data_IF_655804732164
#
_entry.id   IF_655804732164
#
_cell.length_a   1.000
_cell.length_b   1.000
_cell.length_c   1.000
_cell.angle_alpha   90.00
_cell.angle_beta   90.00
_cell.angle_gamma   90.00
#
_symmetry.space_group_name_H-M   'P 1'
#
loop_
_entity.id
_entity.type
_entity.pdbx_description
1 polymer ?
#
# COMPACT_ATOMS: atom_id res chain seq x y z
N UNK A 1 -8.77 34.10 4.18
CA UNK A 1 -8.26 33.17 4.14
C UNK A 1 -8.50 31.88 4.67
N UNK A 2 -8.90 30.89 3.36
CA UNK A 2 -9.26 29.45 3.82
C UNK A 2 -8.06 28.96 5.07
N UNK A 3 -8.82 28.11 5.76
CA UNK A 3 -7.98 27.38 7.35
C UNK A 3 -7.50 26.52 6.09
N UNK A 4 -6.39 26.17 6.13
CA UNK A 4 -5.22 25.44 5.77
C UNK A 4 -5.67 23.90 6.23
N UNK A 5 -6.31 22.94 5.71
CA UNK A 5 -6.27 21.60 6.01
C UNK A 5 -5.30 21.24 6.49
N UNK A 6 -5.29 19.99 7.12
CA UNK A 6 -3.90 19.12 7.93
C UNK A 6 -4.04 18.02 6.84
N UNK A 7 -2.83 17.93 6.08
CA UNK A 7 -2.56 16.94 5.14
C UNK A 7 -3.05 15.42 5.87
N UNK A 8 -3.99 14.59 4.62
CA UNK A 8 -4.40 13.16 5.31
C UNK A 8 -3.49 12.49 4.08
N UNK A 9 -3.06 11.48 4.38
CA UNK A 9 -2.71 10.08 3.75
C UNK A 9 -3.56 9.10 3.82
N UNK A 10 -4.13 8.13 2.90
CA UNK A 10 -4.93 6.88 2.64
C UNK A 10 -4.42 5.93 1.93
N UNK A 11 -4.83 4.47 2.69
CA UNK A 11 -4.16 3.47 2.01
C UNK A 11 -5.58 2.20 1.77
N UNK A 12 -5.80 1.83 0.79
CA UNK A 12 -7.05 0.64 0.67
C UNK A 12 -6.72 -0.42 1.53
N UNK A 13 -7.49 -1.07 1.54
CA UNK A 13 -7.70 -2.36 2.78
C UNK A 13 -8.51 -3.23 2.07
N UNK A 14 -8.44 -4.53 2.37
CA UNK A 14 -9.83 -5.54 2.27
C UNK A 14 -11.04 -4.98 2.66
N UNK A 15 -12.25 -4.82 1.57
CA UNK A 15 -13.28 -4.15 1.55
C UNK A 15 -13.25 -2.92 2.44
N UNK A 16 -12.44 -2.07 1.98
CA UNK A 16 -12.33 -0.43 3.03
C UNK A 16 -11.46 0.19 2.55
N UNK A 17 -10.88 1.01 3.55
CA UNK A 17 -10.37 2.05 3.16
C UNK A 17 -9.42 2.50 4.59
N UNK A 18 -8.33 3.06 4.94
CA UNK A 18 -7.73 3.73 5.50
C UNK A 18 -7.30 5.28 5.51
N UNK A 19 -7.89 5.88 6.49
CA UNK A 19 -7.46 7.51 6.55
C UNK A 19 -6.37 8.06 7.87
N UNK A 20 -5.60 8.28 6.91
CA UNK A 20 -3.90 8.89 8.33
C UNK A 20 -4.32 10.21 8.07
N UNK A 21 -5.19 11.03 9.42
CA UNK A 21 -4.58 12.47 9.66
C UNK A 21 -2.98 12.70 10.90
N UNK A 22 -2.91 13.57 10.91
CA UNK A 22 -2.08 14.00 12.02
C UNK A 22 -1.90 13.84 12.92
N UNK A 23 -2.97 13.17 13.77
CA UNK A 23 -3.20 12.86 14.90
C UNK A 23 -4.30 11.46 15.10
N UNK A 24 -4.75 10.90 14.15
CA UNK A 24 -5.71 10.14 14.27
C UNK A 24 -6.01 9.39 12.96
N UNK A 25 -5.73 7.66 13.18
CA UNK A 25 -6.38 7.03 11.66
C UNK A 25 -7.58 6.08 11.70
N UNK A 26 -8.15 6.61 10.93
CA UNK A 26 -9.36 5.96 11.25
C UNK A 26 -9.60 4.64 9.81
N UNK A 27 -10.46 3.58 10.10
CA UNK A 27 -10.31 2.28 8.85
C UNK A 27 -11.58 2.64 9.35
N UNK A 28 -12.42 2.18 7.83
CA UNK A 28 -13.51 1.99 7.48
C UNK A 28 -13.64 0.60 6.48
N UNK A 29 -14.22 -0.48 7.07
CA UNK A 29 -14.53 -1.77 6.38
C UNK A 29 -16.00 -1.75 6.23
N UNK A 30 -16.30 -2.45 5.10
CA UNK A 30 -17.36 -3.11 4.82
C UNK A 30 -17.58 -4.46 5.04
N UNK A 31 -18.68 -4.70 6.00
CA UNK A 31 -19.10 -6.16 6.45
C UNK A 31 -20.52 -6.44 5.98
N UNK A 32 -20.84 -6.96 4.81
CA UNK A 32 -21.71 -7.20 4.10
C UNK A 32 -22.60 -6.03 3.46
N UNK A 33 -23.88 -5.49 4.42
CA UNK A 33 -24.27 -3.83 3.90
C UNK A 33 -23.93 -2.83 5.20
N UNK A 34 -23.04 -3.29 6.25
CA UNK A 34 -22.74 -2.16 6.85
C UNK A 34 -21.33 -1.82 7.01
N UNK A 35 -20.93 -0.46 7.06
CA UNK A 35 -19.80 0.09 7.62
C UNK A 35 -19.13 0.40 8.86
N UNK A 36 -18.12 -0.68 9.20
CA UNK A 36 -17.56 -0.95 10.38
C UNK A 36 -16.44 -0.10 10.82
N UNK A 37 -16.49 1.09 11.43
CA UNK A 37 -15.38 2.43 11.37
C UNK A 37 -14.85 2.31 12.57
N UNK A 38 -13.55 2.11 12.67
CA UNK A 38 -12.52 1.68 13.98
C UNK A 38 -11.72 3.04 13.64
N UNK A 39 -11.80 3.83 14.86
CA UNK A 39 -10.05 5.35 15.19
C UNK A 39 -9.42 4.63 15.86
N UNK A 40 -8.23 5.42 15.77
CA UNK A 40 -6.90 5.21 16.71
C UNK A 40 -6.38 6.19 16.65
N UNK A 41 -5.74 6.63 17.46
CA UNK A 41 -4.81 8.15 18.13
C UNK A 41 -3.32 7.21 17.15
N UNK A 42 -2.71 8.17 16.58
CA UNK A 42 -1.34 7.96 15.99
C UNK A 42 -0.31 8.85 16.89
N UNK A 43 0.50 7.01 17.41
CA UNK A 43 1.32 7.31 18.14
C UNK A 43 3.08 6.78 17.70
N UNK A 44 3.61 7.89 17.49
CA UNK A 44 5.33 7.90 16.50
C UNK A 44 5.92 7.77 17.78
N UNK A 45 7.16 6.67 17.54
CA UNK A 45 8.62 6.77 18.45
C UNK A 45 9.17 7.65 18.31
N UNK A 46 9.07 8.66 17.05
CA UNK A 46 9.77 10.28 17.27
C UNK A 46 9.30 11.32 18.51
N UNK A 47 8.36 10.92 19.00
CA UNK A 47 7.64 11.45 20.02
C UNK A 47 8.25 11.81 21.63
N UNK A 48 8.50 10.16 21.46
CA UNK A 48 8.93 9.75 22.41
C UNK A 48 10.30 10.13 22.70
N UNK A 49 10.92 9.74 21.71
CA UNK A 49 12.65 9.67 21.18
C UNK A 49 13.18 10.80 20.52
N UNK A 50 13.80 11.99 21.58
CA UNK A 50 14.23 13.03 19.75
C UNK A 50 15.15 12.74 19.43
N UNK A 51 15.88 11.98 19.88
CA UNK A 51 17.23 11.22 18.79
C UNK A 51 16.59 10.69 17.30
N UNK A 52 15.35 10.28 17.57
CA UNK A 52 14.99 9.54 16.25
C UNK A 52 14.06 10.58 15.29
N UNK A 53 14.45 11.67 15.63
CA UNK A 53 14.03 13.18 15.05
C UNK A 53 15.33 13.27 13.68
N UNK A 54 16.44 13.19 14.01
CA UNK A 54 17.35 13.03 13.35
C UNK A 54 16.97 12.75 11.66
N UNK A 55 17.43 13.55 10.40
CA UNK A 55 17.15 13.18 9.31
C UNK A 55 16.91 11.65 8.66
N UNK A 56 17.85 10.87 8.50
CA UNK A 56 18.02 9.79 8.19
C UNK A 56 17.20 8.64 9.29
N UNK A 57 17.41 8.52 10.64
CA UNK A 57 16.36 7.91 11.74
C UNK A 57 15.39 8.02 11.62
N UNK A 58 14.96 9.27 11.26
CA UNK A 58 13.46 9.58 11.16
C UNK A 58 12.91 8.95 10.11
N UNK A 59 13.15 9.29 8.87
CA UNK A 59 12.69 8.41 7.80
C UNK A 59 12.61 6.83 7.89
N UNK A 60 13.97 6.24 8.51
CA UNK A 60 13.74 4.94 8.82
C UNK A 60 12.23 4.70 9.80
N UNK A 61 12.82 5.20 10.72
CA UNK A 61 11.34 5.41 11.92
C UNK A 61 10.11 4.90 11.22
N UNK A 62 9.53 6.42 10.44
CA UNK A 62 8.85 6.20 9.96
C UNK A 62 8.47 5.27 8.48
N UNK A 63 9.14 5.17 8.23
CA UNK A 63 8.53 3.49 7.20
C UNK A 63 8.54 2.64 8.02
N UNK A 64 9.08 2.15 9.42
CA UNK A 64 8.97 0.82 10.16
C UNK A 64 7.04 0.95 10.51
N UNK A 65 7.44 2.53 10.77
CA UNK A 65 5.54 2.41 11.59
C UNK A 65 4.54 2.11 10.30
N UNK A 66 4.96 3.09 9.54
CA UNK A 66 3.93 2.68 8.71
C UNK A 66 4.01 1.16 7.72
N UNK A 67 4.66 0.81 7.80
CA UNK A 67 4.44 -1.06 7.11
C UNK A 67 3.84 -1.68 8.31
N UNK A 68 4.28 -1.92 9.58
CA UNK A 68 3.34 -2.12 11.10
C UNK A 68 2.10 -1.76 10.44
N UNK A 69 1.80 -0.27 10.45
CA UNK A 69 0.36 0.14 10.28
C UNK A 69 -0.28 -0.66 9.28
N UNK A 70 -0.08 -0.45 8.04
CA UNK A 70 -0.46 -1.12 6.99
C UNK A 70 -0.38 -2.80 7.31
N UNK A 71 0.41 -3.45 7.34
CA UNK A 71 0.04 -4.57 8.21
C UNK A 71 -1.20 -5.60 8.70
N UNK A 72 -1.15 -4.19 10.21
CA UNK A 72 -1.90 -4.25 11.16
C UNK A 72 -3.57 -4.17 10.73
N UNK A 73 -3.59 -3.06 10.31
CA UNK A 73 -4.81 -2.72 9.41
C UNK A 73 -5.38 -3.01 8.20
N UNK A 74 -4.38 -3.75 7.85
CA UNK A 74 -4.90 -5.04 6.41
C UNK A 74 -5.01 -6.26 6.98
N UNK A 75 -4.53 -6.95 7.80
CA UNK A 75 -5.19 -8.11 8.98
C UNK A 75 -6.60 -7.79 9.34
N UNK A 76 -6.90 -6.63 10.04
CA UNK A 76 -8.07 -6.21 10.99
C UNK A 76 -9.13 -6.05 9.87
N UNK A 77 -8.59 -5.21 8.47
CA UNK A 77 -9.76 -5.51 7.33
C UNK A 77 -10.27 -6.97 7.07
N UNK A 78 -9.41 -8.08 6.63
CA UNK A 78 -9.48 -9.35 6.64
C UNK A 78 -10.49 -9.79 7.23
N UNK A 79 -9.98 -9.63 8.98
CA UNK A 79 -11.09 -10.44 9.46
C UNK A 79 -12.68 -9.76 10.12
N UNK A 80 -12.19 -8.47 9.73
CA UNK A 80 -13.65 -7.83 10.03
C UNK A 80 -14.66 -8.19 8.14
N UNK A 81 -13.72 -8.09 7.52
CA UNK A 81 -14.14 -8.69 6.08
C UNK A 81 -15.14 -10.65 6.20
N UNK A 82 -14.72 -11.17 7.14
CA UNK A 82 -14.91 -12.49 6.65
C UNK A 82 -13.90 -13.50 6.31
N UNK A 83 -12.91 -12.96 5.98
CA UNK A 83 -11.96 -13.64 4.90
C UNK A 83 -11.21 -14.85 5.41
N UNK A 84 -11.30 -14.54 6.96
CA UNK A 84 -10.66 -15.35 8.16
C UNK A 84 -11.78 -16.10 9.29
N UNK A 85 -12.67 -16.43 8.29
CA UNK A 85 -13.83 -17.49 8.97
C UNK A 85 -13.74 -18.50 9.61
N UNK A 86 -12.37 -19.63 9.05
CA UNK A 86 -12.25 -21.09 9.69
C UNK A 86 -10.73 -20.75 10.46
N UNK A 87 -10.23 -19.71 11.36
CA UNK A 87 -8.91 -19.79 11.12
C UNK A 87 -8.41 -18.65 12.25
N UNK A 88 -8.05 -18.19 13.56
CA UNK A 88 -7.08 -17.21 13.62
C UNK A 88 -5.78 -17.43 13.08
N UNK A 89 -5.24 -16.42 12.47
CA UNK A 89 -4.06 -16.04 11.93
C UNK A 89 -2.78 -16.20 13.23
N UNK A 90 -2.01 -16.78 13.54
CA UNK A 90 -1.64 -17.29 14.53
C UNK A 90 -0.12 -15.68 13.72
N UNK A 91 0.49 -15.35 14.66
CA UNK A 91 1.67 -14.58 14.40
C UNK A 91 2.92 -15.53 14.03
N UNK A 92 2.74 -16.57 13.95
CA UNK A 92 3.99 -17.40 13.23
C UNK A 92 3.18 -17.71 11.41
N UNK A 93 1.86 -17.83 11.49
CA UNK A 93 1.00 -17.88 9.65
C UNK A 93 1.21 -17.04 9.61
N UNK A 94 0.93 -15.53 10.17
CA UNK A 94 1.67 -13.88 9.75
C UNK A 94 3.50 -14.03 9.11
N UNK A 95 4.04 -14.24 9.69
CA UNK A 95 5.63 -14.33 9.61
C UNK A 95 5.90 -15.35 8.10
N UNK A 96 5.67 -16.61 8.34
CA UNK A 96 5.19 -17.23 7.09
C UNK A 96 4.71 -16.89 5.96
N UNK A 97 4.37 -16.38 6.01
CA UNK A 97 3.46 -15.60 5.09
C UNK A 97 4.42 -14.32 4.68
N UNK A 98 4.64 -13.07 5.04
CA UNK A 98 5.88 -12.17 5.16
C UNK A 98 7.09 -12.82 4.78
N UNK A 99 7.49 -14.10 4.90
CA UNK A 99 8.89 -14.56 4.39
C UNK A 99 8.67 -14.78 3.40
N UNK A 100 7.46 -15.66 2.98
CA UNK A 100 7.58 -16.11 1.49
C UNK A 100 7.00 -15.40 0.48
N UNK A 101 6.55 -13.99 0.90
CA UNK A 101 6.04 -12.87 -0.15
C UNK A 101 8.01 -12.22 -0.64
N UNK A 102 8.19 -12.37 0.72
CA UNK A 102 9.28 -11.46 0.15
C UNK A 102 10.38 -12.28 0.00
N UNK A 103 10.40 -13.93 -0.35
CA UNK A 103 10.90 -14.82 -0.75
C UNK A 103 11.04 -15.00 -2.30
N UNK A 104 9.71 -15.10 -2.87
CA UNK A 104 8.77 -14.57 -3.61
C UNK A 104 8.96 -13.50 -4.67
N UNK A 105 9.15 -12.54 -3.78
CA UNK A 105 9.72 -10.99 -4.37
C UNK A 105 10.81 -11.16 -5.52
N UNK A 106 11.60 -11.19 -4.38
CA UNK A 106 13.49 -11.38 -4.57
C UNK A 106 13.51 -11.90 -5.81
N UNK A 107 13.31 -13.48 -5.84
CA UNK A 107 13.19 -14.54 -7.02
C UNK A 107 12.64 -13.80 -8.07
N UNK A 108 11.39 -13.25 -8.09
CA UNK A 108 10.87 -12.89 -9.33
C UNK A 108 11.10 -11.48 -9.58
N UNK A 109 11.65 -10.53 -8.67
CA UNK A 109 12.12 -9.15 -9.35
C UNK A 109 13.51 -9.06 -9.04
N UNK A 110 14.31 -9.91 -8.85
CA UNK A 110 16.21 -9.78 -8.88
C UNK A 110 16.33 -10.84 -9.39
N UNK A 111 16.32 -12.13 -9.21
CA UNK A 111 16.70 -13.25 -9.48
C UNK A 111 16.42 -13.51 -10.88
N UNK A 112 15.21 -13.64 -11.43
CA UNK A 112 14.40 -13.82 -13.04
C UNK A 112 15.03 -12.96 -13.63
N UNK A 113 15.03 -11.40 -13.29
CA UNK A 113 15.64 -10.81 -14.70
C UNK A 113 16.91 -10.83 -14.67
N UNK A 114 17.99 -10.66 -13.95
CA UNK A 114 19.23 -10.96 -14.07
C UNK A 114 19.59 -12.89 -14.67
N UNK A 115 18.83 -13.60 -14.35
CA UNK A 115 18.83 -14.84 -15.28
C UNK A 115 18.77 -14.68 -16.70
N UNK A 116 17.32 -14.15 -16.95
CA UNK A 116 16.54 -13.79 -18.05
C UNK A 116 17.70 -13.29 -18.81
N UNK A 117 18.74 -12.33 -18.42
CA UNK A 117 19.78 -11.04 -18.85
C UNK A 117 21.01 -11.93 -19.55
N UNK A 118 21.20 -12.84 -18.88
CA UNK A 118 22.15 -13.92 -18.75
C UNK A 118 21.85 -14.77 -19.74
N UNK A 119 20.95 -15.26 -20.21
CA UNK A 119 20.56 -16.48 -20.76
C UNK A 119 20.30 -15.49 -22.34
N UNK A 120 19.36 -14.10 -22.19
CA UNK A 120 19.24 -13.61 -23.62
C UNK A 120 20.86 -12.79 -24.37
N UNK A 121 21.18 -12.23 -23.39
CA UNK A 121 22.39 -11.81 -23.51
C UNK A 121 23.81 -11.75 -23.50
N UNK A 122 24.20 -13.23 -23.82
CA UNK A 122 25.14 -14.22 -23.39
C UNK A 122 26.37 -13.47 -24.06
N UNK A 123 26.39 -12.40 -24.98
CA UNK A 123 27.32 -11.77 -26.20
C UNK A 123 27.26 -10.10 -25.54
N UNK A 124 26.97 -9.50 -24.56
CA UNK A 124 26.65 -8.17 -24.38
C UNK A 124 27.60 -8.12 -23.38
N UNK A 125 28.82 -7.48 -23.87
CA UNK A 125 30.00 -6.96 -23.07
C UNK A 125 30.17 -5.72 -22.54
N UNK A 126 29.20 -5.05 -22.89
CA UNK A 126 28.50 -3.55 -22.24
C UNK A 126 28.14 -3.60 -21.00
N UNK A 127 28.63 -2.94 -20.45
CA UNK A 127 27.98 -2.85 -18.55
C UNK A 127 27.11 -2.21 -18.76
N UNK A 128 26.69 -0.85 -19.45
CA UNK A 128 25.36 0.02 -19.50
C UNK A 128 24.27 -0.72 -20.28
N UNK A 129 24.58 -1.53 -21.55
CA UNK A 129 23.82 -2.25 -22.09
C UNK A 129 23.18 -3.23 -21.69
N UNK A 130 23.78 -4.02 -20.27
CA UNK A 130 23.62 -5.16 -19.67
C UNK A 130 22.51 -4.86 -18.39
N UNK A 131 22.56 -3.62 -18.38
CA UNK A 131 22.03 -2.76 -16.75
C UNK A 131 20.63 -2.81 -17.18
N UNK A 132 20.89 -1.51 -18.32
CA UNK A 132 20.09 -1.14 -19.06
C UNK A 132 18.78 -2.32 -19.35
N UNK A 133 18.95 -3.33 -20.21
CA UNK A 133 18.40 -4.82 -20.53
C UNK A 133 18.11 -5.34 -18.89
N UNK A 134 18.77 -5.45 -17.95
CA UNK A 134 18.38 -5.81 -16.79
C UNK A 134 16.87 -5.27 -16.57
N UNK A 135 16.95 -3.57 -16.43
CA UNK A 135 16.17 -2.91 -16.09
C UNK A 135 14.76 -2.85 -16.74
N UNK A 136 14.81 -3.28 -18.16
CA UNK A 136 13.88 -2.86 -18.85
C UNK A 136 13.01 -4.44 -18.79
N UNK A 137 13.80 -5.62 -18.69
CA UNK A 137 13.54 -6.52 -18.51
C UNK A 137 12.49 -7.03 -16.59
N UNK A 138 12.94 -5.85 -15.95
CA UNK A 138 12.32 -6.33 -14.73
C UNK A 138 10.96 -5.27 -14.89
N UNK A 139 11.16 -3.93 -15.34
CA UNK A 139 9.51 -3.33 -15.93
C UNK A 139 8.60 -4.33 -16.40
N UNK A 140 9.28 -4.99 -17.18
CA UNK A 140 8.16 -5.58 -18.26
C UNK A 140 7.55 -6.90 -17.14
N UNK A 141 8.44 -7.51 -16.37
CA UNK A 141 8.28 -8.26 -15.62
C UNK A 141 7.19 -8.04 -14.48
N UNK A 142 7.51 -6.37 -13.79
CA UNK A 142 6.51 -5.72 -13.01
C UNK A 142 5.31 -5.58 -13.51
N UNK A 143 5.00 -4.73 -14.82
CA UNK A 143 3.84 -4.76 -15.26
C UNK A 143 2.96 -6.46 -15.95
N UNK A 144 4.06 -7.06 -15.95
CA UNK A 144 2.82 -8.42 -16.21
C UNK A 144 2.51 -9.16 -15.24
N UNK A 145 3.33 -8.97 -13.71
CA UNK A 145 3.13 -9.28 -12.83
C UNK A 145 1.79 -8.06 -11.61
N UNK A 146 1.67 -6.70 -12.56
CA UNK A 146 0.57 -6.32 -11.79
C UNK A 146 -0.64 -6.29 -12.94
N UNK A 147 -0.50 -6.85 -14.01
CA UNK A 147 -1.29 -7.19 -15.06
C UNK A 147 -2.25 -8.44 -14.54
N UNK A 148 -1.69 -9.61 -14.13
CA UNK A 148 -1.88 -10.70 -13.91
C UNK A 148 -2.55 -10.72 -12.67
N UNK A 149 -1.92 -10.36 -11.57
CA UNK A 149 -3.20 -9.83 -10.27
C UNK A 149 -3.80 -9.44 -10.25
N UNK A 150 -4.37 -8.17 -10.62
CA UNK A 150 -5.44 -7.62 -11.50
C UNK A 150 -6.73 -8.26 -11.81
N UNK A 151 -6.08 -9.41 -12.38
CA UNK A 151 -7.37 -10.66 -13.37
C UNK A 151 -8.50 -11.45 -11.85
N UNK A 152 -7.30 -11.33 -10.49
CA UNK A 152 -7.49 -11.88 -9.41
C UNK A 152 -9.28 -10.79 -8.85
N UNK A 153 -10.22 -11.79 -8.84
CA UNK A 153 -11.34 -10.65 -8.30
C UNK A 153 -11.29 -10.16 -6.55
N UNK A 154 -10.53 -10.36 -5.70
CA UNK A 154 -9.87 -9.64 -4.36
C UNK A 154 -9.13 -8.14 -4.43
N UNK A 155 -8.44 -8.58 -5.74
CA UNK A 155 -7.19 -7.67 -5.75
C UNK A 155 -7.51 -6.20 -6.54
N UNK A 156 -8.53 -6.82 -7.16
CA UNK A 156 -9.48 -6.07 -8.58
C UNK A 156 -10.46 -5.04 -7.72
N UNK A 157 -11.14 -5.88 -6.34
CA UNK A 157 -11.71 -5.36 -5.56
C UNK A 157 -10.78 -3.79 -4.56
N UNK A 158 -9.73 -4.18 -4.19
CA UNK A 158 -8.82 -3.69 -3.62
C UNK A 158 -8.09 -2.14 -4.42
N UNK A 159 -8.11 -3.02 -5.82
CA UNK A 159 -7.52 -1.21 -6.41
C UNK A 159 -9.22 -0.22 -6.91
N UNK A 160 -10.50 -1.07 -6.73
CA UNK A 160 -11.63 -0.45 -6.70
C UNK A 160 -11.61 0.38 -5.17
N UNK A 161 -11.35 0.66 -4.62
CA UNK A 161 -10.96 0.93 -3.42
C UNK A 161 -9.97 2.49 -3.39
N UNK A 162 -8.87 1.90 -3.59
CA UNK A 162 -7.44 2.16 -3.91
C UNK A 162 -8.39 3.84 -4.90
N UNK A 163 -8.91 3.61 -6.05
CA UNK A 163 -9.45 4.81 -6.78
C UNK A 163 -10.18 5.37 -5.72
N UNK A 164 -10.98 4.83 -5.01
CA UNK A 164 -12.02 5.24 -4.33
C UNK A 164 -12.02 6.24 -3.06
N UNK A 165 -10.49 5.82 -2.65
CA UNK A 165 -9.36 6.79 -1.56
C UNK A 165 -9.23 7.69 -2.13
N UNK A 166 -8.33 7.96 -3.24
CA UNK A 166 -8.07 9.01 -4.35
C UNK A 166 -8.85 10.18 -4.66
N UNK A 167 -10.10 9.79 -4.94
CA UNK A 167 -11.04 10.54 -5.02
C UNK A 167 -11.65 11.06 -4.19
N UNK A 168 -11.41 10.49 -2.71
CA UNK A 168 -11.95 10.71 -1.57
C UNK A 168 -11.10 12.15 -0.96
N UNK A 169 -9.84 11.95 -1.17
CA UNK A 169 -8.56 12.92 -0.09
C UNK A 169 -8.74 13.87 -1.61
N UNK A 170 -8.76 13.37 -2.55
CA UNK A 170 -8.90 14.74 -3.50
C UNK A 170 -10.03 16.19 -3.30
N UNK A 171 -11.42 15.47 -3.19
CA UNK A 171 -12.57 15.99 -2.35
C UNK A 171 -12.29 16.87 -0.98
N UNK A 172 -11.26 16.09 -0.17
CA UNK A 172 -11.00 16.86 0.99
C UNK A 172 -10.46 18.13 0.56
N UNK A 173 -9.07 17.91 0.22
CA UNK A 173 -8.01 19.13 -0.43
C UNK A 173 -9.04 20.36 -0.99
N UNK A 174 -10.02 20.06 -1.95
CA UNK A 174 -10.80 20.92 -2.53
C UNK A 174 -11.57 21.73 -1.53
N UNK A 175 -11.47 21.27 -0.37
CA UNK A 175 -12.92 21.75 0.77
C UNK A 175 -14.15 21.69 0.52
N UNK A 176 -14.36 20.82 -0.35
CA UNK A 176 -15.82 19.85 -0.76
C UNK A 176 -16.32 18.74 0.52
N UNK A 177 -17.49 19.28 0.45
CA UNK A 177 -18.26 18.00 1.72
C UNK A 177 -17.99 16.54 1.42
N UNK A 178 -17.43 15.73 2.15
CA UNK A 178 -16.94 14.31 1.97
C UNK A 178 -18.68 13.50 1.69
N UNK A 179 -19.19 13.19 0.87
CA UNK A 179 -20.15 12.51 -0.38
C UNK A 179 -19.84 11.73 -1.30
N UNK A 180 -20.30 10.95 -0.92
CA UNK A 180 -20.43 10.02 -2.29
C UNK A 180 -19.99 10.78 -3.44
N UNK A 181 -20.99 11.52 -3.96
CA UNK A 181 -21.57 12.51 -5.15
C UNK A 181 -20.72 13.43 -4.99
N UNK A 182 -19.91 14.24 -3.79
CA UNK A 182 -18.66 14.97 -4.87
C UNK A 182 -17.54 14.26 -4.87
N UNK A 183 -16.98 13.25 -4.40
CA UNK A 183 -16.32 12.39 -4.43
C UNK A 183 -16.01 11.91 -6.06
N UNK A 184 -16.80 11.38 -6.36
CA UNK A 184 -17.52 11.06 -7.56
C UNK A 184 -17.23 12.35 -8.87
N UNK A 185 -17.05 13.28 -8.61
CA UNK A 185 -16.22 14.38 -9.31
C UNK A 185 -15.05 14.30 -9.82
N UNK A 186 -13.88 13.49 -8.94
CA UNK A 186 -12.50 13.97 -9.13
C UNK A 186 -12.26 12.52 -9.59
N UNK A 187 -11.02 12.43 -10.40
CA UNK A 187 -10.04 11.66 -11.23
C UNK A 187 -9.48 10.98 -9.85
N UNK A 188 -9.68 9.45 -10.18
CA UNK A 188 -8.28 8.71 -9.44
C UNK A 188 -6.91 9.08 -9.60
N UNK A 189 -6.50 9.88 -10.78
CA UNK A 189 -5.17 10.32 -11.10
C UNK A 189 -4.98 11.64 -10.04
N UNK A 190 -4.30 12.29 -8.78
CA UNK A 190 -3.68 12.88 -8.16
C UNK A 190 -2.84 13.78 -8.52
N UNK A 191 -3.39 15.04 -8.69
CA UNK A 191 -2.27 16.11 -9.83
C UNK A 191 -0.91 16.61 -8.97
N UNK A 192 -0.62 15.56 -8.10
CA UNK A 192 0.63 16.27 -7.65
C UNK A 192 1.83 14.84 -7.94
#
# INVERSE_FOLDING_TARGET
>A
MKPVKPKIGGQAVIEGVMMRGPKTTAIAVRKNDEIIVKTQENHSLQDKYKFLKLPILRGIVALIEMLVLGIQVLSYSASVAGLDEEEELTGKDMAFALISAFAFAILLFVVLPTLAVKFIGGNLQNPFLLSLAEGLVRIAIFVIYVAAISTMKDIRRVFEYHGAEHKAVHCYENNEKLTPENAKKYTTIHPR
#
